data_IF_273170605707
#
_entry.id   IF_273170605707
#
_cell.length_a   1.000
_cell.length_b   1.000
_cell.length_c   1.000
_cell.angle_alpha   90.00
_cell.angle_beta   90.00
_cell.angle_gamma   90.00
#
_symmetry.space_group_name_H-M   'P 1'
#
loop_
_entity.id
_entity.type
_entity.pdbx_description
1 polymer ?
#
# COMPACT_ATOMS: atom_id res chain seq x y z
N UNK A 1 54.39 -25.79 -40.99
CA UNK A 1 54.00 -26.60 -40.42
C UNK A 1 54.64 -25.61 -38.95
N UNK A 2 53.58 -25.62 -38.18
CA UNK A 2 52.12 -26.60 -38.17
C UNK A 2 51.15 -25.42 -36.55
N UNK A 3 49.69 -25.39 -37.34
CA UNK A 3 48.86 -25.45 -36.71
C UNK A 3 47.97 -26.86 -36.21
N UNK A 4 48.10 -26.63 -35.35
CA UNK A 4 47.39 -27.54 -34.08
C UNK A 4 47.66 -27.81 -32.94
N UNK A 5 46.69 -27.00 -31.90
CA UNK A 5 46.45 -27.21 -30.72
C UNK A 5 45.37 -26.36 -30.20
N UNK A 6 44.34 -26.01 -30.35
CA UNK A 6 43.48 -25.14 -29.65
C UNK A 6 41.62 -25.50 -29.94
N UNK A 7 41.84 -26.73 -29.05
CA UNK A 7 40.11 -27.45 -29.00
C UNK A 7 39.83 -28.23 -28.11
N UNK A 8 40.08 -28.13 -27.08
CA UNK A 8 39.98 -28.82 -25.94
C UNK A 8 40.41 -27.87 -24.57
N UNK A 9 39.12 -27.56 -24.24
CA UNK A 9 38.59 -26.87 -23.19
C UNK A 9 37.60 -26.35 -23.27
N UNK A 10 36.48 -26.47 -24.22
CA UNK A 10 35.12 -26.09 -23.96
C UNK A 10 34.19 -26.58 -23.33
N UNK A 11 34.36 -28.02 -23.69
CA UNK A 11 33.36 -29.28 -22.93
C UNK A 11 33.44 -29.04 -21.31
N UNK A 12 34.32 -28.82 -20.45
CA UNK A 12 34.65 -28.39 -19.35
C UNK A 12 33.66 -27.65 -18.16
N UNK A 13 33.35 -26.51 -18.72
CA UNK A 13 32.87 -25.65 -18.33
C UNK A 13 31.12 -25.53 -17.93
N UNK A 14 30.87 -26.16 -19.30
CA UNK A 14 29.18 -26.40 -19.72
C UNK A 14 28.38 -27.29 -18.51
N UNK A 15 29.54 -28.41 -17.93
CA UNK A 15 28.58 -29.11 -16.93
C UNK A 15 28.69 -28.76 -15.80
N UNK A 16 29.60 -27.53 -15.48
CA UNK A 16 29.26 -26.95 -14.16
C UNK A 16 27.86 -25.96 -13.66
N UNK A 17 27.12 -25.81 -14.68
CA UNK A 17 25.96 -24.76 -14.71
C UNK A 17 24.89 -25.38 -14.66
N UNK A 18 24.65 -26.96 -14.73
CA UNK A 18 23.07 -27.70 -14.67
C UNK A 18 22.92 -27.48 -13.60
N UNK A 19 23.71 -27.93 -12.47
CA UNK A 19 23.59 -28.46 -11.39
C UNK A 19 22.64 -27.60 -10.06
N UNK A 20 22.92 -26.12 -10.55
CA UNK A 20 22.30 -25.06 -9.57
C UNK A 20 20.83 -25.01 -9.72
N UNK A 21 20.49 -25.69 -10.38
CA UNK A 21 18.70 -24.73 -11.68
C UNK A 21 18.12 -26.05 -10.78
N UNK A 22 17.65 -27.15 -9.41
CA UNK A 22 16.85 -28.36 -9.53
C UNK A 22 16.58 -27.60 -7.68
N UNK A 23 16.87 -26.71 -6.85
CA UNK A 23 16.25 -26.98 -5.56
C UNK A 23 15.42 -25.65 -5.56
N UNK A 24 14.67 -25.61 -5.97
CA UNK A 24 13.58 -24.34 -5.81
C UNK A 24 12.69 -25.03 -5.58
N UNK A 25 12.35 -25.07 -3.66
CA UNK A 25 11.53 -25.85 -3.55
C UNK A 25 10.11 -25.18 -3.33
N UNK A 26 9.40 -25.89 -4.54
CA UNK A 26 7.68 -25.78 -4.10
C UNK A 26 7.65 -25.73 -3.05
N UNK A 27 7.16 -24.47 -2.21
CA UNK A 27 5.94 -23.77 -1.47
C UNK A 27 5.10 -24.05 -2.04
N UNK A 28 4.21 -24.54 -2.06
CA UNK A 28 3.01 -24.67 -2.54
C UNK A 28 2.19 -23.64 -1.69
N UNK A 29 1.83 -22.74 -2.29
CA UNK A 29 1.03 -21.39 -1.90
C UNK A 29 -0.55 -22.27 -1.21
N UNK A 30 -0.65 -22.37 -0.13
CA UNK A 30 -1.89 -22.83 -0.01
C UNK A 30 -2.67 -21.25 0.07
N UNK A 31 -3.59 -21.79 -1.45
CA UNK A 31 -5.04 -20.76 -1.92
C UNK A 31 -5.41 -20.59 -0.37
N UNK A 32 -5.36 -19.18 0.28
CA UNK A 32 -6.72 -18.54 1.17
C UNK A 32 -8.01 -18.82 0.57
N UNK A 33 -8.86 -19.48 1.38
CA UNK A 33 -9.99 -19.33 0.86
C UNK A 33 -10.28 -18.05 1.11
N UNK A 34 -10.40 -16.88 0.45
CA UNK A 34 -10.91 -15.67 -0.07
C UNK A 34 -12.46 -15.74 0.89
N UNK A 35 -12.37 -14.94 2.06
CA UNK A 35 -13.87 -14.72 2.78
C UNK A 35 -14.96 -13.75 2.03
N UNK A 36 -16.00 -14.40 1.72
CA UNK A 36 -16.65 -13.42 1.20
C UNK A 36 -17.46 -12.01 2.02
N UNK A 37 -16.83 -11.09 1.80
CA UNK A 37 -17.19 -10.37 2.98
C UNK A 37 -17.89 -9.06 2.48
N UNK A 38 -19.23 -8.70 2.10
CA UNK A 38 -20.02 -7.59 1.53
C UNK A 38 -19.89 -6.41 2.53
N UNK A 39 -19.42 -5.63 3.52
CA UNK A 39 -20.09 -4.69 4.38
C UNK A 39 -18.24 -4.51 4.97
N UNK A 40 -17.52 -3.16 5.37
CA UNK A 40 -16.63 -2.81 5.76
C UNK A 40 -16.29 -2.01 6.17
N UNK A 41 -15.25 -1.27 6.49
CA UNK A 41 -14.56 -0.21 7.63
C UNK A 41 -13.29 0.42 6.53
N UNK A 42 -13.75 1.73 6.15
CA UNK A 42 -12.19 1.91 5.32
C UNK A 42 -12.07 2.93 6.42
N UNK A 43 -10.75 3.05 6.93
CA UNK A 43 -10.15 3.69 7.64
C UNK A 43 -8.95 4.83 6.60
N UNK A 44 -9.25 6.02 6.40
CA UNK A 44 -8.33 6.75 5.88
C UNK A 44 -7.61 7.74 6.77
N UNK A 45 -6.41 7.72 6.91
CA UNK A 45 -5.31 8.40 7.66
C UNK A 45 -4.44 9.52 6.65
N UNK A 46 -4.82 10.60 6.61
CA UNK A 46 -3.88 11.44 6.16
C UNK A 46 -3.05 12.49 7.14
N UNK A 47 -1.88 12.76 6.83
CA UNK A 47 -0.99 13.24 7.61
C UNK A 47 -0.21 14.24 6.50
N UNK A 48 0.42 15.31 6.88
CA UNK A 48 0.93 16.31 5.97
C UNK A 48 2.01 15.50 4.67
N UNK A 49 2.76 14.74 5.26
CA UNK A 49 3.59 13.81 4.44
C UNK A 49 2.75 12.87 3.65
N UNK A 50 1.93 11.80 4.12
CA UNK A 50 1.48 10.70 3.89
C UNK A 50 0.10 10.47 3.83
N UNK A 51 -0.69 9.86 2.97
CA UNK A 51 -2.03 9.37 3.18
C UNK A 51 -2.02 7.68 2.94
N UNK A 52 -2.65 7.14 4.29
CA UNK A 52 -2.69 5.27 4.19
C UNK A 52 -4.11 4.72 4.43
N UNK A 53 -4.60 4.40 3.46
CA UNK A 53 -6.03 3.65 3.43
C UNK A 53 -5.53 2.20 4.06
N UNK A 54 -6.31 1.61 4.89
CA UNK A 54 -7.14 0.54 5.66
C UNK A 54 -8.35 0.03 5.39
N UNK A 55 -8.96 -0.92 4.75
CA UNK A 55 -9.78 -1.38 4.67
C UNK A 55 -10.22 -2.51 5.63
N UNK A 56 -10.84 -3.06 6.52
CA UNK A 56 -11.28 -3.61 7.07
C UNK A 56 -12.65 -4.65 7.77
N UNK A 57 -12.41 -5.69 7.74
CA UNK A 57 -13.93 -6.23 7.90
C UNK A 57 -14.56 -5.30 9.33
N UNK A 58 -15.80 -5.55 9.55
CA UNK A 58 -16.67 -5.41 10.61
C UNK A 58 -16.04 -5.88 11.91
N UNK A 59 -15.64 -6.86 12.04
CA UNK A 59 -14.66 -7.16 13.40
C UNK A 59 -13.77 -6.74 13.43
N UNK A 60 -12.77 -5.41 12.65
CA UNK A 60 -11.53 -4.90 12.86
C UNK A 60 -10.21 -5.63 11.99
N UNK A 61 -10.62 -7.19 11.16
CA UNK A 61 -9.68 -7.25 10.33
C UNK A 61 -9.43 -6.78 9.41
N UNK A 62 -7.99 -6.24 9.28
CA UNK A 62 -7.79 -5.62 7.75
C UNK A 62 -7.47 -7.11 6.72
N UNK A 63 -8.25 -6.52 5.83
CA UNK A 63 -8.28 -7.02 4.84
C UNK A 63 -7.23 -6.57 3.57
N UNK A 64 -7.01 -5.34 3.41
CA UNK A 64 -6.20 -4.18 2.45
C UNK A 64 -6.04 -3.17 2.72
N UNK A 65 -4.88 -2.92 2.50
CA UNK A 65 -4.24 -1.48 2.39
C UNK A 65 -3.33 -1.37 1.82
N UNK A 66 -3.12 0.17 1.66
CA UNK A 66 -2.10 0.65 0.91
C UNK A 66 -1.38 2.32 1.46
N UNK A 67 -0.60 2.84 0.67
CA UNK A 67 -0.14 3.74 0.97
C UNK A 67 0.64 4.48 -0.12
N UNK A 68 0.78 6.33 -0.07
CA UNK A 68 1.77 6.69 -1.06
C UNK A 68 2.79 6.01 -0.85
N UNK A 69 3.48 6.12 -0.29
CA UNK A 69 4.79 5.51 -0.10
C UNK A 69 4.69 4.24 -0.63
N UNK A 70 4.22 3.30 -0.41
CA UNK A 70 3.87 1.61 -0.52
C UNK A 70 3.73 1.66 -2.81
N UNK A 71 3.06 2.62 -3.26
CA UNK A 71 2.96 2.90 -4.56
C UNK A 71 4.04 3.82 -5.39
N UNK A 72 5.29 3.98 -4.58
CA UNK A 72 6.67 4.30 -4.83
C UNK A 72 6.51 6.17 -5.14
N UNK A 73 5.75 6.86 -4.59
CA UNK A 73 5.89 8.01 -4.52
C UNK A 73 6.96 8.52 -3.39
N UNK A 74 8.07 8.68 -3.49
CA UNK A 74 8.94 9.34 -2.34
C UNK A 74 9.00 10.90 -1.98
N UNK A 75 9.49 11.46 -1.16
CA UNK A 75 9.65 12.93 -0.34
C UNK A 75 8.20 13.21 -0.24
N UNK A 76 8.09 14.68 -0.81
CA UNK A 76 7.17 15.91 -0.96
C UNK A 76 6.25 14.77 -1.79
N UNK A 77 6.47 14.33 -2.96
CA UNK A 77 5.84 13.60 -3.94
C UNK A 77 4.29 12.57 -3.18
N UNK A 78 4.56 11.97 -2.20
CA UNK A 78 3.63 11.72 -1.14
C UNK A 78 2.41 12.17 -0.60
N UNK A 79 2.79 13.61 -0.54
CA UNK A 79 2.13 14.50 -0.14
C UNK A 79 1.04 15.23 -0.80
N UNK A 80 1.11 14.72 -2.00
CA UNK A 80 -0.04 15.13 -3.21
C UNK A 80 -0.94 14.75 -3.23
N UNK A 81 -2.39 14.90 -3.64
CA UNK A 81 -3.92 14.53 -3.63
C UNK A 81 -3.77 13.38 -5.03
N UNK A 82 -3.00 13.50 -5.83
CA UNK A 82 -2.89 12.44 -6.88
C UNK A 82 -2.11 10.88 -5.86
N UNK A 83 -1.50 10.94 -5.36
CA UNK A 83 -0.56 10.06 -4.58
C UNK A 83 -1.91 9.32 -3.86
N UNK A 84 -2.68 9.85 -2.94
CA UNK A 84 -3.66 9.76 -2.26
C UNK A 84 -4.78 8.86 -2.70
N UNK A 85 -5.46 9.16 -4.20
CA UNK A 85 -6.30 8.96 -4.99
C UNK A 85 -5.56 7.55 -5.36
N UNK A 86 -3.87 7.30 -5.96
CA UNK A 86 -3.39 6.05 -6.51
C UNK A 86 -3.34 4.89 -5.28
N UNK A 87 -3.03 5.44 -3.83
CA UNK A 87 -3.10 4.47 -2.95
C UNK A 87 -4.84 3.94 -2.19
N UNK A 88 -6.06 4.85 -2.96
CA UNK A 88 -7.06 4.24 -2.55
C UNK A 88 -7.62 3.26 -3.42
N UNK A 89 -7.48 3.62 -4.74
CA UNK A 89 -7.57 2.98 -6.04
C UNK A 89 -6.97 1.73 -5.90
N UNK A 90 -5.53 1.49 -5.11
CA UNK A 90 -5.17 0.24 -4.86
C UNK A 90 -5.61 -0.45 -3.64
N UNK A 91 -5.74 0.38 -2.45
CA UNK A 91 -6.72 -0.67 -1.50
C UNK A 91 -8.09 -1.26 -1.99
N UNK A 92 -8.34 -0.33 -2.68
CA UNK A 92 -9.84 -0.74 -2.98
C UNK A 92 -10.02 -2.02 -3.93
N UNK A 93 -9.13 -2.22 -5.10
CA UNK A 93 -9.04 -3.20 -6.02
C UNK A 93 -8.76 -4.75 -5.26
N UNK A 94 -7.99 -4.35 -4.03
CA UNK A 94 -7.65 -5.53 -2.93
C UNK A 94 -9.12 -5.86 -2.26
N UNK A 95 -10.00 -4.96 -2.24
CA UNK A 95 -11.02 -5.31 -1.30
C UNK A 95 -11.93 -5.84 -1.88
N UNK A 96 -12.46 -5.55 -3.22
CA UNK A 96 -12.67 -6.09 -4.26
C UNK A 96 -12.89 -7.17 -4.81
N UNK A 97 -11.91 -7.57 -4.94
CA UNK A 97 -11.12 -9.27 -4.80
C UNK A 97 -11.85 -9.70 -3.51
N UNK A 98 -11.97 -9.48 -2.41
CA UNK A 98 -13.23 -10.22 -1.26
C UNK A 98 -14.55 -10.30 -1.54
N UNK A 99 -14.99 -9.02 -2.27
CA UNK A 99 -16.47 -9.56 -2.55
C UNK A 99 -17.01 -8.15 -2.15
N UNK A 100 -16.51 -7.14 -1.42
CA UNK A 100 -16.66 -5.73 -0.82
C UNK A 100 -17.41 -5.20 -1.71
N UNK A 101 -19.18 -4.45 -1.32
CA UNK A 101 -19.45 -4.14 -1.82
C UNK A 101 -19.89 -2.48 -1.09
N UNK A 102 -20.60 -2.71 0.31
CA UNK A 102 -20.27 -1.24 0.91
C UNK A 102 -19.25 -0.98 2.04
N UNK A 103 -18.68 0.12 2.32
CA UNK A 103 -18.43 0.85 3.17
C UNK A 103 -18.66 2.02 4.38
N UNK A 104 -18.20 1.92 5.52
CA UNK A 104 -18.33 2.96 6.40
C UNK A 104 -16.78 3.51 6.30
N UNK A 105 -17.16 4.88 6.15
CA UNK A 105 -15.46 5.52 6.21
C UNK A 105 -15.37 6.08 7.37
N UNK A 106 -13.86 5.96 8.05
CA UNK A 106 -13.60 6.89 9.41
C UNK A 106 -12.34 7.60 8.67
N UNK A 107 -12.26 8.67 8.73
CA UNK A 107 -11.10 10.00 8.50
C UNK A 107 -10.82 10.13 9.80
N UNK A 108 -9.59 10.48 9.48
CA UNK A 108 -8.21 11.14 10.16
C UNK A 108 -7.46 12.35 9.73
N UNK A 109 -7.28 13.25 10.14
CA UNK A 109 -5.97 13.83 10.04
C UNK A 109 -6.38 15.33 9.13
N UNK A 110 -5.45 16.34 8.87
CA UNK A 110 -5.79 16.92 8.13
C UNK A 110 -5.47 17.18 6.55
N UNK A 111 -6.52 18.18 5.64
CA UNK A 111 -5.97 18.17 4.21
C UNK A 111 -6.80 17.67 3.57
N UNK A 112 -7.08 18.30 2.22
CA UNK A 112 -8.08 18.09 1.46
C UNK A 112 -7.70 16.13 0.51
N UNK A 113 -6.33 15.77 0.97
CA UNK A 113 -5.72 14.44 0.24
C UNK A 113 -7.60 13.22 0.91
N UNK A 114 -8.04 13.80 2.27
CA UNK A 114 -8.69 12.55 2.75
C UNK A 114 -9.93 12.41 1.75
N UNK A 115 -10.33 13.99 0.96
CA UNK A 115 -11.88 14.05 0.23
C UNK A 115 -11.35 13.71 -1.10
N UNK A 116 -10.15 13.29 -1.60
CA UNK A 116 -9.55 12.83 -2.76
C UNK A 116 -9.42 11.13 -2.70
N UNK A 117 -9.21 10.41 -1.54
CA UNK A 117 -9.66 8.91 -1.30
C UNK A 117 -10.53 9.08 -1.02
N UNK A 118 -11.59 9.25 -0.49
CA UNK A 118 -12.73 9.36 -0.41
C UNK A 118 -13.69 9.26 -1.95
N UNK A 119 -13.28 9.98 -2.79
CA UNK A 119 -13.77 10.16 -3.95
C UNK A 119 -13.07 8.76 -5.26
N UNK A 120 -12.35 8.47 -4.72
CA UNK A 120 -11.53 7.55 -5.41
C UNK A 120 -12.06 6.15 -5.07
N UNK A 121 -12.75 5.97 -3.58
CA UNK A 121 -13.00 4.87 -3.25
C UNK A 121 -14.42 4.78 -3.82
N UNK A 122 -15.14 6.02 -3.72
CA UNK A 122 -16.14 5.86 -4.54
C UNK A 122 -16.47 5.65 -6.01
N UNK A 123 -15.57 6.19 -6.94
CA UNK A 123 -15.04 6.03 -8.23
C UNK A 123 -15.22 4.60 -8.52
N UNK A 124 -14.67 3.47 -7.87
CA UNK A 124 -14.15 2.24 -7.49
C UNK A 124 -15.54 1.65 -7.83
N UNK A 125 -16.75 2.17 -6.99
CA UNK A 125 -17.87 1.38 -7.30
C UNK A 125 -18.46 1.46 -5.87
N UNK A 126 -17.52 1.44 -4.76
CA UNK A 126 -18.19 0.93 -3.30
C UNK A 126 -19.21 2.09 -2.84
N UNK A 127 -20.41 1.50 -2.43
CA UNK A 127 -21.44 2.16 -1.91
C UNK A 127 -20.64 2.77 -0.47
N UNK A 128 -20.49 3.93 -0.47
CA UNK A 128 -20.45 4.57 1.10
C UNK A 128 -21.72 4.54 2.14
N UNK A 129 -21.86 4.54 2.72
CA UNK A 129 -22.99 4.19 3.84
C UNK A 129 -23.00 5.50 4.66
N UNK A 130 -21.85 5.79 5.45
CA UNK A 130 -21.47 6.89 6.40
C UNK A 130 -19.91 7.20 6.28
N UNK A 131 -19.79 8.34 6.90
CA UNK A 131 -18.69 8.80 6.78
C UNK A 131 -18.46 9.89 8.34
N UNK A 132 -17.57 9.65 9.07
CA UNK A 132 -17.13 9.74 10.28
C UNK A 132 -15.71 10.30 10.48
N UNK A 133 -15.47 11.35 10.85
CA UNK A 133 -14.43 12.15 11.17
C UNK A 133 -13.54 11.80 12.85
N UNK A 134 -13.01 11.16 12.75
CA UNK A 134 -11.99 11.05 14.06
C UNK A 134 -10.70 11.34 13.88
N UNK A 135 -10.61 12.90 13.73
CA UNK A 135 -9.34 13.64 13.96
C UNK A 135 -9.35 13.62 15.36
N UNK A 136 -8.66 13.18 16.58
CA UNK A 136 -8.02 13.29 17.84
C UNK A 136 -7.72 14.82 17.86
N UNK A 137 -8.39 15.49 18.75
CA UNK A 137 -8.50 16.95 19.13
C UNK A 137 -7.53 16.63 20.52
N UNK A 138 -6.71 17.35 20.76
CA UNK A 138 -5.55 17.56 22.33
C UNK A 138 -6.83 18.20 23.11
N UNK A 139 -6.74 17.32 24.50
CA UNK A 139 -7.41 18.21 25.45
C UNK A 139 -5.89 18.21 26.29
N UNK A 140 -5.48 19.92 26.55
CA UNK A 140 -4.33 20.23 27.01
C UNK A 140 -2.96 19.35 27.01
N UNK A 141 -2.92 18.44 25.24
CA UNK A 141 -1.62 18.33 25.52
C UNK A 141 -0.89 18.75 23.72
N UNK A 142 0.46 18.61 23.71
CA UNK A 142 1.16 18.88 22.24
C UNK A 142 0.55 19.20 20.95
N UNK A 143 0.26 20.61 20.96
CA UNK A 143 0.29 21.32 19.72
C UNK A 143 0.65 20.54 18.51
N UNK A 144 0.00 20.10 17.83
CA UNK A 144 0.48 19.49 16.03
C UNK A 144 1.63 20.80 15.57
N UNK A 145 2.46 20.51 15.88
CA UNK A 145 3.74 21.71 15.17
C UNK A 145 2.80 22.00 13.67
N UNK A 146 2.57 22.95 13.12
CA UNK A 146 2.54 23.65 11.91
C UNK A 146 3.83 23.37 11.44
N UNK A 147 3.82 23.08 9.70
CA UNK A 147 4.78 22.70 8.76
C UNK A 147 5.43 24.00 8.85
N UNK A 148 6.81 24.17 9.23
CA UNK A 148 7.56 25.16 8.88
C UNK A 148 8.01 25.32 10.44
N UNK A 149 7.57 25.19 11.13
CA UNK A 149 8.00 25.28 12.50
C UNK A 149 9.49 24.50 13.50
N UNK A 150 9.25 23.66 12.57
CA UNK A 150 10.47 22.88 13.32
C UNK A 150 11.76 23.28 13.14
N UNK A 151 11.94 24.59 12.34
CA UNK A 151 13.50 25.09 12.69
C UNK A 151 13.61 26.27 13.68
N UNK A 152 12.61 26.36 14.39
CA UNK A 152 12.96 27.86 15.07
C UNK A 152 13.94 28.01 16.55
N UNK A 153 14.22 26.22 16.43
CA UNK A 153 14.73 26.03 18.17
C UNK A 153 15.82 25.67 18.20
N UNK A 154 16.68 25.71 17.09
CA UNK A 154 18.25 25.58 16.55
C UNK A 154 18.82 26.50 16.96
N UNK A 155 19.07 27.45 17.86
CA UNK A 155 19.90 28.25 18.67
C UNK A 155 20.92 27.49 19.80
#
# INVERSE_FOLDING_TARGET
MAKVDKVENKDAVVEKKVDKKSKKSSYSKKKKIKKNILNGIAYVQSTFNNTIISIADTNGNVISWASAGQKGFKGSRKSTPYAAQIAADSAASKALEYGMKTLSVEVKGPGSRRETALRALQARGFKILSIKDTTPMPHNGVDHQKKGEFNKWKV
#
